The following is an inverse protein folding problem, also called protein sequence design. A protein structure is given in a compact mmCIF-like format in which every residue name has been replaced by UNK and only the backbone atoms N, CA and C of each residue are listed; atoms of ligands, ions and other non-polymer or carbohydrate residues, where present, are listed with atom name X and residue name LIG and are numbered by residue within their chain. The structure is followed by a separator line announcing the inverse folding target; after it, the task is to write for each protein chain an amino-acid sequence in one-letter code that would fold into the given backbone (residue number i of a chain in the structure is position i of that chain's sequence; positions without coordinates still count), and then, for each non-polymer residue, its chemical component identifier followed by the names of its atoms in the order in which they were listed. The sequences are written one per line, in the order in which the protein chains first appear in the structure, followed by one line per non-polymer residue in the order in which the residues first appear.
data_IF_686043959474
#
_entry.id   IF_686043959474
#
_cell.length_a   1.000
_cell.length_b   1.000
_cell.length_c   1.000
_cell.angle_alpha   90.00
_cell.angle_beta   90.00
_cell.angle_gamma   90.00
#
_symmetry.space_group_name_H-M   'P 1'
#
loop_
_entity.id
_entity.type
_entity.pdbx_description
1 polymer ?
#
# COMPACT_ATOMS: atom_id res chain seq x y z
N UNK A 1 8.70 8.57 -18.68
CA UNK A 1 7.61 9.00 -18.53
C UNK A 1 6.66 8.16 -17.98
N UNK A 2 6.89 7.62 -16.23
CA UNK A 2 6.03 6.99 -15.65
C UNK A 2 4.93 7.46 -15.38
N UNK A 3 3.87 7.37 -15.95
CA UNK A 3 2.48 8.08 -15.63
C UNK A 3 2.03 8.02 -14.11
N UNK A 4 1.39 8.59 -13.96
CA UNK A 4 1.42 8.43 -12.46
C UNK A 4 0.35 7.40 -12.04
N UNK A 5 -0.68 7.03 -13.29
CA UNK A 5 -1.58 6.06 -13.12
C UNK A 5 -1.11 4.44 -12.72
N UNK A 6 0.10 4.60 -13.05
CA UNK A 6 1.11 3.40 -13.09
C UNK A 6 1.45 3.04 -11.45
N UNK A 7 1.12 3.95 -10.92
CA UNK A 7 1.78 3.85 -9.14
C UNK A 7 -0.02 3.80 -8.35
N UNK A 8 -0.84 4.28 -9.24
CA UNK A 8 -2.07 3.35 -8.27
C UNK A 8 -2.58 2.48 -8.16
N UNK A 9 -1.96 1.29 -9.32
CA UNK A 9 -2.69 0.07 -9.63
C UNK A 9 -1.81 -1.45 -8.66
N UNK A 10 -2.25 -1.86 -7.67
CA UNK A 10 -1.81 -2.77 -7.12
C UNK A 10 -2.44 -3.80 -7.95
N UNK A 11 -1.21 -4.27 -8.78
CA UNK A 11 -1.36 -5.50 -9.48
C UNK A 11 -1.83 -6.73 -8.71
N UNK A 12 -2.41 -7.48 -9.22
CA UNK A 12 -3.08 -8.71 -8.74
C UNK A 12 -1.83 -9.73 -8.25
N UNK A 13 -0.38 -9.47 -8.77
CA UNK A 13 0.62 -9.89 -8.23
C UNK A 13 0.84 -9.33 -6.63
N UNK A 14 0.90 -7.87 -6.60
CA UNK A 14 1.10 -7.54 -5.02
C UNK A 14 0.28 -7.95 -4.40
N UNK A 15 -1.42 -8.47 -4.60
CA UNK A 15 -2.11 -9.21 -3.37
C UNK A 15 -2.07 -10.54 -2.95
N UNK A 16 -1.53 -10.89 -4.03
CA UNK A 16 -1.12 -12.84 -4.03
C UNK A 16 0.05 -12.47 -3.40
N UNK A 17 0.77 -11.55 -3.21
CA UNK A 17 2.29 -11.40 -2.49
C UNK A 17 1.98 -10.97 -1.29
N UNK A 18 1.12 -10.20 -0.51
CA UNK A 18 0.29 -10.16 0.55
C UNK A 18 -0.17 -10.90 1.12
N UNK A 19 -1.11 -11.77 0.64
CA UNK A 19 -1.46 -13.03 0.73
C UNK A 19 -0.38 -14.33 1.51
N UNK A 20 0.73 -14.18 0.51
CA UNK A 20 1.43 -15.29 0.75
C UNK A 20 2.11 -14.62 1.92
N UNK A 21 2.54 -13.55 2.59
CA UNK A 21 3.38 -13.24 3.63
C UNK A 21 2.18 -12.97 4.40
N UNK A 22 1.03 -13.10 4.32
CA UNK A 22 -0.08 -13.49 5.54
C UNK A 22 0.08 -14.76 5.95
N UNK A 23 -0.71 -15.74 4.89
CA UNK A 23 -0.08 -17.60 5.33
C UNK A 23 0.85 -17.47 5.87
N UNK A 24 2.40 -17.24 5.40
CA UNK A 24 3.64 -17.41 6.20
C UNK A 24 3.47 -17.38 7.73
N UNK A 25 3.36 -15.65 8.05
CA UNK A 25 3.51 -15.29 9.26
C UNK A 25 2.15 -15.95 10.20
N UNK A 26 0.77 -15.94 9.26
CA UNK A 26 -0.22 -17.30 10.19
C UNK A 26 0.08 -18.50 10.53
N UNK A 27 1.30 -19.45 9.92
CA UNK A 27 1.85 -20.46 10.08
C UNK A 27 2.74 -20.47 11.12
N UNK A 28 3.77 -19.11 11.22
CA UNK A 28 4.67 -19.18 12.32
C UNK A 28 3.69 -19.02 13.50
N UNK A 29 2.94 -18.02 13.80
CA UNK A 29 2.06 -18.08 14.78
C UNK A 29 1.59 -18.93 15.20
N UNK A 30 0.63 -19.69 14.26
CA UNK A 30 0.62 -21.20 15.14
C UNK A 30 1.27 -21.98 15.40
N UNK A 31 2.44 -22.21 14.57
CA UNK A 31 3.29 -23.12 15.39
C UNK A 31 4.11 -22.53 16.65
N UNK A 32 4.10 -20.52 16.54
CA UNK A 32 4.57 -20.65 18.27
C UNK A 32 3.88 -21.33 19.10
N UNK A 33 2.16 -20.70 18.78
CA UNK A 33 1.32 -21.47 20.39
C UNK A 33 1.51 -22.79 20.20
N UNK A 34 1.72 -23.33 19.42
CA UNK A 34 1.86 -25.14 19.54
C UNK A 34 2.76 -25.74 20.45
N UNK A 35 4.39 -24.72 20.57
CA UNK A 35 5.44 -25.08 21.02
C UNK A 35 5.13 -24.09 22.64
N UNK A 36 4.15 -23.31 22.62
CA UNK A 36 4.10 -22.77 23.79
C UNK A 36 4.85 -21.18 24.07
N UNK A 37 4.90 -20.69 22.98
CA UNK A 37 5.92 -19.03 22.76
C UNK A 37 4.64 -18.19 23.29
N UNK A 38 5.45 -16.99 23.87
CA UNK A 38 4.74 -15.92 24.69
C UNK A 38 4.54 -15.03 23.25
N UNK A 39 3.14 -14.05 23.22
CA UNK A 39 2.82 -13.16 22.31
C UNK A 39 3.91 -12.38 21.66
N UNK A 40 4.42 -11.77 22.89
CA UNK A 40 5.63 -11.11 22.70
C UNK A 40 6.53 -11.61 21.75
N UNK A 41 7.14 -12.85 22.03
CA UNK A 41 7.92 -13.57 20.97
C UNK A 41 7.83 -13.87 19.52
N UNK A 42 6.52 -13.96 19.09
CA UNK A 42 5.62 -13.64 18.05
C UNK A 42 5.09 -12.38 17.50
N UNK A 43 5.81 -11.56 18.38
CA UNK A 43 5.26 -9.81 17.84
C UNK A 43 5.79 -9.61 16.68
N UNK A 44 7.04 -9.85 15.83
CA UNK A 44 7.43 -9.68 14.70
C UNK A 44 5.92 -10.49 13.56
N UNK A 45 5.63 -11.75 13.72
CA UNK A 45 4.80 -12.28 13.01
C UNK A 45 3.63 -11.94 12.55
N UNK A 46 3.05 -11.72 13.75
CA UNK A 46 1.93 -11.12 14.38
C UNK A 46 1.82 -9.39 13.42
N UNK A 47 3.06 -8.92 13.57
CA UNK A 47 3.37 -7.42 12.74
C UNK A 47 3.41 -7.65 10.87
N UNK A 48 3.84 -8.77 10.76
CA UNK A 48 4.09 -9.12 9.00
C UNK A 48 2.56 -9.69 8.96
N UNK A 49 1.79 -10.45 9.93
CA UNK A 49 0.10 -10.62 9.40
C UNK A 49 -0.59 -9.23 9.41
N UNK A 50 -0.40 -8.46 10.53
CA UNK A 50 -1.02 -7.23 9.57
C UNK A 50 -0.75 -6.39 9.40
N UNK A 51 0.36 -6.49 8.86
CA UNK A 51 1.10 -5.53 7.53
C UNK A 51 0.24 -6.03 6.03
N UNK A 52 0.16 -7.38 6.04
CA UNK A 52 -0.26 -8.54 4.87
C UNK A 52 -1.86 -7.48 4.78
N UNK A 53 -2.57 -7.66 6.08
CA UNK A 53 -4.19 -7.33 6.58
C UNK A 53 -4.21 -6.08 5.70
N UNK A 54 -3.06 -4.64 6.23
CA UNK A 54 -3.32 -3.79 5.57
C UNK A 54 -3.03 -3.51 4.41
N UNK A 55 -2.17 -3.95 3.61
CA UNK A 55 -1.99 -4.21 2.13
C UNK A 55 -2.95 -4.84 1.22
N UNK A 56 -3.90 -5.63 1.68
CA UNK A 56 -5.26 -6.21 0.85
C UNK A 56 -6.07 -5.50 0.90
N UNK A 57 -6.44 -4.56 2.22
CA UNK A 57 -7.16 -3.41 2.80
C UNK A 57 -7.47 -2.61 1.36
N UNK A 58 -5.97 -2.01 1.54
CA UNK A 58 -5.75 -1.01 0.13
C UNK A 58 -5.93 -1.12 -0.66
N UNK A 59 -5.34 -2.58 -1.15
CA UNK A 59 -5.64 -2.73 -2.91
C UNK A 59 -7.37 -3.19 -2.66
N UNK A 60 -8.05 -3.38 -2.08
CA UNK A 60 -9.64 -3.73 -2.26
C UNK A 60 -10.32 -2.00 -2.79
N UNK A 61 -9.99 -1.36 -1.62
CA UNK A 61 -10.16 0.21 -1.85
C UNK A 61 -9.59 1.18 -3.18
N UNK A 62 -8.72 0.13 -3.77
CA UNK A 62 -7.88 1.41 -4.57
C UNK A 62 -8.98 0.64 -5.55
N UNK A 63 -9.22 -0.50 -6.08
CA UNK A 63 -10.02 -1.20 -7.13
C UNK A 63 -11.52 -0.71 -7.39
N UNK A 64 -11.88 -0.71 -5.77
CA UNK A 64 -13.27 0.26 -5.69
C UNK A 64 -13.72 1.48 -6.38
N UNK A 65 -12.64 2.27 -5.89
CA UNK A 65 -12.31 3.76 -6.40
C UNK A 65 -11.47 3.87 -7.84
N UNK A 66 -11.51 2.73 -8.33
CA UNK A 66 -10.97 2.86 -10.14
C UNK A 66 -11.67 3.90 -10.68
N UNK A 67 -11.26 4.51 -11.74
CA UNK A 67 -12.19 5.78 -12.35
C UNK A 67 -12.69 5.22 -13.41
N UNK A 68 -13.84 5.69 -13.75
CA UNK A 68 -14.61 5.81 -14.93
C UNK A 68 -14.04 5.52 -16.30
N UNK A 69 -13.37 6.13 -16.50
CA UNK A 69 -12.07 5.62 -17.87
C UNK A 69 -11.23 4.52 -17.29
N UNK A 70 -10.90 4.41 -15.99
CA UNK A 70 -9.81 2.68 -15.78
C UNK A 70 -10.50 1.95 -16.53
N UNK A 71 -12.24 1.75 -15.52
CA UNK A 71 -13.00 0.53 -15.41
C UNK A 71 -13.32 0.57 -17.58
N UNK A 72 -13.64 1.66 -18.28
CA UNK A 72 -13.69 1.49 -19.89
C UNK A 72 -12.69 0.80 -20.00
N UNK A 73 -11.30 0.97 -20.50
CA UNK A 73 -10.00 0.31 -20.93
C UNK A 73 -9.43 -0.75 -20.29
N UNK A 74 -9.60 -1.28 -18.97
CA UNK A 74 -9.29 -1.71 -18.05
C UNK A 74 -9.84 -3.60 -17.36
N UNK A 75 -11.31 -2.73 -17.66
CA UNK A 75 -12.58 -3.36 -17.27
C UNK A 75 -12.80 -4.95 -16.44
N UNK A 76 -11.96 -5.56 -17.31
CA UNK A 76 -11.50 -7.01 -17.09
C UNK A 76 -10.71 -7.53 -16.01
N UNK A 77 -9.62 -6.62 -16.25
CA UNK A 77 -8.10 -6.76 -15.40
C UNK A 77 -8.86 -6.67 -13.93
N UNK A 78 -9.39 -4.98 -13.57
CA UNK A 78 -10.40 -4.79 -12.50
C UNK A 78 -11.31 -5.60 -12.00
N UNK A 79 -12.29 -6.18 -12.52
CA UNK A 79 -13.39 -7.12 -11.82
C UNK A 79 -12.11 -8.55 -11.45
N UNK A 80 -11.25 -8.64 -12.44
CA UNK A 80 -10.25 -10.45 -11.84
C UNK A 80 -9.88 -9.53 -10.78
N UNK A 81 -9.19 -8.66 -10.83
CA UNK A 81 -8.62 -8.10 -9.44
C UNK A 81 -9.22 -8.18 -8.13
N UNK A 82 -10.56 -7.23 -8.22
CA UNK A 82 -11.73 -7.21 -7.78
C UNK A 82 -12.31 -9.05 -6.86
N UNK A 83 -12.32 -9.64 -7.73
CA UNK A 83 -12.58 -10.97 -7.08
C UNK A 83 -11.27 -11.26 -6.41
N UNK A 84 -9.81 -11.05 -6.42
CA UNK A 84 -8.67 -11.49 -6.12
C UNK A 84 -8.67 -11.14 -4.69
N UNK A 85 -8.96 -9.77 -4.77
CA UNK A 85 -8.69 -8.98 -3.61
C UNK A 85 -9.97 -9.60 -2.31
N UNK A 86 -11.38 -9.55 -2.91
CA UNK A 86 -12.31 -9.67 -2.00
C UNK A 86 -12.15 -11.36 -1.35
N UNK A 87 -11.62 -12.66 -1.98
CA UNK A 87 -11.06 -13.93 -2.03
C UNK A 87 -9.78 -13.88 -0.79
N UNK A 88 -8.97 -13.11 -1.10
CA UNK A 88 -7.73 -12.50 -0.29
C UNK A 88 -8.32 -12.36 0.92
N UNK A 89 -9.17 -11.04 1.21
CA UNK A 89 -10.12 -10.53 2.15
C UNK A 89 -10.46 -11.87 3.53
N UNK A 90 -11.28 -12.69 2.62
CA UNK A 90 -12.67 -13.53 3.10
C UNK A 90 -11.33 -14.40 3.81
N UNK A 91 -10.21 -14.95 3.44
CA UNK A 91 -9.40 -15.94 3.89
C UNK A 91 -8.63 -15.64 4.79
N UNK A 92 -8.46 -14.30 5.20
CA UNK A 92 -7.98 -13.47 6.12
C UNK A 92 -8.59 -13.35 7.16
N UNK A 93 -9.79 -13.07 7.38
CA UNK A 93 -10.73 -12.74 8.11
C UNK A 93 -11.03 -14.39 8.57
N UNK A 94 -11.18 -15.18 7.87
CA UNK A 94 -10.66 -16.54 8.52
C UNK A 94 -9.69 -16.68 9.63
N UNK A 95 -8.45 -16.37 8.86
CA UNK A 95 -7.43 -16.27 9.75
C UNK A 95 -7.44 -15.58 11.18
N UNK A 96 -8.16 -14.26 11.02
CA UNK A 96 -8.11 -13.53 11.81
C UNK A 96 -9.25 -13.82 13.09
N UNK A 97 -10.44 -14.75 12.60
CA UNK A 97 -11.21 -15.39 13.74
C UNK A 97 -10.47 -16.60 14.66
N UNK A 98 -9.82 -17.44 13.66
CA UNK A 98 -8.79 -18.53 14.05
C UNK A 98 -7.79 -18.08 15.23
N UNK A 99 -6.97 -17.05 14.82
CA UNK A 99 -6.26 -16.23 15.70
C UNK A 99 -6.70 -15.83 17.08
N UNK A 100 -7.99 -14.99 17.28
CA UNK A 100 -8.66 -14.65 18.33
C UNK A 100 -8.98 -16.09 19.08
N UNK A 101 -9.43 -17.13 18.20
CA UNK A 101 -9.62 -17.91 19.37
C UNK A 101 -8.43 -18.56 19.77
N UNK A 102 -7.45 -18.68 19.24
CA UNK A 102 -6.15 -19.17 19.61
C UNK A 102 -5.43 -18.27 21.07
N UNK A 103 -5.82 -17.18 20.74
CA UNK A 103 -5.38 -15.53 21.61
C UNK A 103 -6.40 -15.62 23.16
N UNK A 104 -7.53 -15.56 22.72
CA UNK A 104 -8.61 -15.77 23.83
C UNK A 104 -8.67 -16.82 24.92
N UNK A 105 -7.85 -18.24 23.86
CA UNK A 105 -8.17 -19.66 24.72
C UNK A 105 -6.69 -19.24 25.75
N UNK A 106 -5.94 -19.11 25.15
CA UNK A 106 -4.16 -19.17 25.78
C UNK A 106 -3.77 -17.42 26.77
N UNK A 107 -4.02 -16.11 26.56
CA UNK A 107 -4.06 -15.52 26.86
C UNK A 107 -5.36 -14.65 27.70
N UNK A 108 -6.55 -15.05 27.59
CA UNK A 108 -7.73 -14.38 27.94
C UNK A 108 -8.28 -13.39 27.02
N UNK A 109 -9.64 -13.11 27.15
CA UNK A 109 -10.56 -12.17 26.26
C UNK A 109 -9.60 -10.86 25.61
N UNK A 110 -9.25 -9.84 27.00
CA UNK A 110 -8.63 -8.90 27.12
C UNK A 110 -6.76 -8.86 25.76
N UNK A 111 -6.37 -9.31 25.38
CA UNK A 111 -5.17 -10.00 24.97
C UNK A 111 -5.81 -9.49 23.12
N UNK A 112 -6.70 -10.14 23.36
CA UNK A 112 -7.03 -9.67 21.54
C UNK A 112 -7.61 -8.38 21.33
N UNK A 113 -7.83 -7.46 22.18
CA UNK A 113 -8.18 -6.21 22.17
C UNK A 113 -6.56 -5.29 21.96
N UNK A 114 -5.90 -6.11 22.75
CA UNK A 114 -4.85 -5.03 22.85
C UNK A 114 -3.67 -5.85 21.19
N UNK A 115 -4.38 -6.56 20.91
CA UNK A 115 -3.29 -7.14 19.50
C UNK A 115 -4.34 -6.37 18.43
N UNK A 116 -5.31 -5.87 18.71
CA UNK A 116 -6.27 -5.12 17.45
C UNK A 116 -6.01 -3.59 17.90
N UNK A 117 -5.64 -3.19 19.32
CA UNK A 117 -5.23 -1.60 19.26
C UNK A 117 -3.73 -1.53 18.38
N UNK A 118 -2.56 -2.77 18.40
CA UNK A 118 -1.28 -2.92 17.87
C UNK A 118 -1.61 -2.82 16.45
N UNK A 119 -2.97 -3.12 15.82
CA UNK A 119 -2.95 -3.49 14.52
C UNK A 119 -3.42 -1.97 14.31
N UNK A 120 -3.97 -1.65 15.01
CA UNK A 120 -4.46 0.00 14.51
C UNK A 120 -3.12 1.39 14.45
N UNK A 121 -2.56 0.60 15.34
CA UNK A 121 -1.01 1.81 15.41
C UNK A 121 -0.38 1.88 14.01
N UNK A 122 -0.24 0.31 13.65
CA UNK A 122 0.58 -0.22 12.49
C UNK A 122 0.01 0.31 10.90
N UNK A 123 -1.56 0.23 11.36
CA UNK A 123 -1.79 0.77 10.11
C UNK A 123 -2.14 2.46 9.69
N UNK A 124 -1.97 2.79 11.37
CA UNK A 124 -1.92 4.51 11.39
C UNK A 124 -0.69 5.10 11.07
N UNK A 125 0.68 4.49 11.44
CA UNK A 125 2.07 4.08 10.56
C UNK A 125 2.48 4.25 9.12
N UNK A 126 1.18 3.21 8.53
CA UNK A 126 1.95 3.12 7.68
C UNK A 126 0.80 3.81 6.41
N UNK A 127 -0.36 4.78 6.82
CA UNK A 127 -0.83 5.00 6.43
C UNK A 127 0.52 6.37 5.92
N UNK A 128 0.44 7.13 7.33
CA UNK A 128 1.60 8.45 7.19
C UNK A 128 2.48 7.90 6.39
N UNK A 129 3.51 7.24 6.89
CA UNK A 129 4.61 6.80 5.23
C UNK A 129 4.09 6.67 3.57
N UNK A 130 2.93 6.42 3.54
CA UNK A 130 2.37 6.95 2.26
C UNK A 130 1.85 8.45 1.95
N UNK A 131 1.44 8.91 2.72
CA UNK A 131 1.56 10.50 2.69
C UNK A 131 2.35 11.20 2.32
N UNK A 132 3.56 10.96 3.41
CA UNK A 132 5.17 11.81 3.80
C UNK A 132 5.97 11.25 2.11
N UNK A 133 5.32 10.08 1.38
CA UNK A 133 6.07 9.59 0.14
C UNK A 133 5.62 10.38 -1.11
N UNK A 134 4.23 10.55 -0.73
CA UNK A 134 3.35 11.37 -1.60
C UNK A 134 3.50 12.77 -1.37
N UNK A 135 3.88 13.32 -0.54
CA UNK A 135 4.02 14.83 -0.35
C UNK A 135 5.75 15.15 -1.12
N UNK A 136 6.69 14.01 -0.63
CA UNK A 136 7.62 14.40 -1.21
C UNK A 136 7.92 14.43 -2.18
N UNK A 137 7.16 13.51 -3.28
CA UNK A 137 6.54 13.88 -4.74
C UNK A 137 5.99 14.71 -5.40
N UNK A 138 5.31 15.01 -4.57
CA UNK A 138 4.64 16.66 -4.97
C UNK A 138 5.79 17.80 -5.22
N UNK A 139 6.49 17.83 -3.97
CA UNK A 139 7.15 18.71 -4.20
C UNK A 139 8.09 18.75 -4.87
N UNK A 140 8.98 17.51 -5.17
CA UNK A 140 9.66 17.15 -6.68
C UNK A 140 8.95 17.55 -7.99
N UNK A 141 8.13 17.58 -8.07
CA UNK A 141 7.48 18.06 -9.25
C UNK A 141 7.29 19.31 -9.55
N UNK A 142 6.96 20.14 -8.34
CA UNK A 142 6.60 21.57 -8.21
C UNK A 142 8.52 21.97 -8.94
N UNK A 143 9.30 21.63 -8.14
CA UNK A 143 10.61 21.95 -8.38
C UNK A 143 11.05 21.66 -9.70
N UNK A 144 10.74 20.71 -10.61
CA UNK A 144 11.08 20.32 -11.57
C UNK A 144 10.36 21.06 -12.74
N UNK A 145 9.18 21.71 -12.44
CA UNK A 145 8.34 23.02 -12.95
C UNK A 145 8.84 24.00 -13.09
N UNK A 146 9.14 24.45 -12.01
CA UNK A 146 10.12 25.70 -11.94
C UNK A 146 11.07 25.76 -12.50
N UNK A 147 12.18 24.58 -12.46
CA UNK A 147 13.12 24.49 -13.52
C UNK A 147 12.87 24.35 -14.99
N UNK A 148 12.12 23.91 -15.59
CA UNK A 148 11.62 23.75 -17.08
C UNK A 148 11.16 25.28 -17.48
N UNK A 149 10.19 25.78 -16.31
CA UNK A 149 9.78 27.40 -16.65
C UNK A 149 11.30 27.86 -16.64
N UNK A 150 12.19 28.60 -15.86
CA UNK A 150 13.70 28.92 -15.78
C UNK A 150 14.10 28.63 -17.51
N UNK A 151 14.72 27.47 -17.81
CA UNK A 151 15.17 27.05 -19.06
C UNK A 151 14.43 27.75 -20.13
N UNK A 152 12.68 27.67 -20.27
CA UNK A 152 12.49 27.88 -21.04
C UNK A 152 12.48 29.82 -21.11
N UNK A 153 12.32 30.09 -20.69
CA UNK A 153 12.23 31.78 -20.29
C UNK A 153 14.01 32.12 -20.89
N UNK A 154 15.08 31.41 -20.41
CA UNK A 154 15.93 31.81 -20.91
C UNK A 154 16.67 31.84 -22.13
N UNK A 155 15.93 30.50 -22.44
CA UNK A 155 15.63 30.27 -24.32
C UNK A 155 15.04 31.07 -25.19
N UNK A 156 13.92 32.22 -24.22
CA UNK A 156 13.42 32.77 -25.18
C UNK A 156 13.85 34.05 -25.30
N UNK A 157 14.86 34.70 -23.91
CA UNK A 157 15.42 35.65 -24.25
C UNK A 157 16.91 35.45 -25.38
N UNK A 158 17.61 34.54 -25.05
CA UNK A 158 18.89 34.14 -26.05
C UNK A 158 17.99 34.62 -27.54
N UNK A 159 16.73 33.97 -28.12
CA UNK A 159 16.65 33.60 -29.10
C UNK A 159 15.87 34.92 -29.36
N UNK A 160 15.76 35.94 -28.43
CA UNK A 160 15.65 37.02 -29.04
C UNK A 160 16.61 38.23 -29.01
N UNK A 161 17.67 37.77 -28.03
CA UNK A 161 18.99 38.50 -28.40
C UNK A 161 19.74 38.17 -29.76
N UNK A 162 19.46 37.10 -30.32
CA UNK A 162 20.23 36.51 -30.95
C UNK A 162 19.13 37.33 -32.59
N UNK A 163 18.04 37.07 -32.79
CA UNK A 163 17.57 37.46 -33.65
C UNK A 163 17.75 39.32 -33.50
N UNK A 164 18.06 40.14 -32.49
CA UNK A 164 18.34 41.41 -32.73
C UNK A 164 19.85 41.80 -33.04
N UNK A 165 21.09 40.81 -33.02
CA UNK A 165 21.85 41.17 -33.12
C UNK A 165 22.01 40.42 -34.72
N UNK A 166 21.11 39.69 -35.46
CA UNK A 166 21.21 39.52 -36.58
C UNK A 166 20.43 39.96 -37.52
N UNK A 167 19.95 41.05 -37.05
CA UNK A 167 19.00 42.35 -37.74
C UNK A 167 19.94 43.50 -37.90
N UNK A 168 20.70 43.90 -37.27
CA UNK A 168 21.82 44.07 -37.53
C UNK A 168 22.80 44.52 -38.37
#
# INVERSE_FOLDING_TARGET
IITTAERLQMDPVTITAALSVAKSAFTAIKNGFAVGKDIESMGKDLSRWMGALSDVDNAEKTTKNASALQKLFKGKEIEASAIEAFTAKKKLEQQRQELKTFINFHYGANSWNEILHMEGQIRKQRQKEIYERQELIRKIWEWIGIIVLCITVIGFITLLAYLYVNKN
#
